data_IF_000242467430
#
_entry.id   IF_000242467430
#
_cell.length_a   1.000
_cell.length_b   1.000
_cell.length_c   1.000
_cell.angle_alpha   90.00
_cell.angle_beta   90.00
_cell.angle_gamma   90.00
#
_symmetry.space_group_name_H-M   'P 1'
#
loop_
_entity.id
_entity.type
_entity.pdbx_description
1 polymer ?
#
# COMPACT_ATOMS: atom_id res chain seq x y z
N UNK A 1 -3.19 -16.37 -26.62
CA UNK A 1 -1.73 -15.04 -26.27
C UNK A 1 -1.69 -14.70 -25.38
N UNK A 2 -1.29 -15.05 -24.37
CA UNK A 2 -0.85 -14.03 -22.68
C UNK A 2 -0.15 -12.50 -23.08
N UNK A 3 -0.97 -11.52 -23.34
CA UNK A 3 -0.06 -9.86 -23.37
C UNK A 3 -1.00 -9.45 -22.29
N UNK A 4 -0.89 -10.06 -21.16
CA UNK A 4 -1.84 -8.93 -20.25
C UNK A 4 -0.36 -9.29 -18.50
N UNK A 5 0.59 -9.62 -18.81
CA UNK A 5 1.48 -9.53 -17.52
C UNK A 5 2.96 -8.40 -17.29
N UNK A 6 2.77 -7.92 -18.73
CA UNK A 6 4.21 -6.98 -18.55
C UNK A 6 4.07 -5.49 -18.10
N UNK A 7 2.63 -5.02 -18.94
CA UNK A 7 2.01 -3.74 -18.52
C UNK A 7 1.53 -3.32 -16.78
N UNK A 8 1.30 -4.64 -16.44
CA UNK A 8 1.06 -5.09 -14.78
C UNK A 8 1.68 -4.49 -14.01
N UNK A 9 3.37 -4.86 -14.16
CA UNK A 9 4.46 -4.35 -13.31
C UNK A 9 4.85 -3.33 -12.83
N UNK A 10 4.88 -2.50 -14.16
CA UNK A 10 5.37 -1.32 -14.64
C UNK A 10 4.44 -0.05 -13.62
N UNK A 11 2.87 -0.20 -13.82
CA UNK A 11 2.31 0.69 -13.16
C UNK A 11 2.40 0.86 -11.88
N UNK A 12 2.09 -0.19 -11.44
CA UNK A 12 2.22 -0.97 -9.83
C UNK A 12 3.61 -0.38 -8.93
N UNK A 13 5.39 -0.91 -9.51
CA UNK A 13 6.51 -0.30 -9.56
C UNK A 13 6.79 1.33 -9.10
N UNK A 14 5.42 1.81 -10.94
CA UNK A 14 5.78 3.31 -10.05
C UNK A 14 4.96 3.86 -9.42
N UNK A 15 3.89 3.17 -8.95
CA UNK A 15 3.14 3.82 -8.10
C UNK A 15 3.96 3.83 -6.84
N UNK A 16 4.64 2.93 -6.67
CA UNK A 16 5.59 2.60 -5.43
C UNK A 16 6.51 3.46 -5.26
N UNK A 17 7.24 3.52 -6.18
CA UNK A 17 8.20 5.07 -6.30
C UNK A 17 7.91 6.17 -5.81
N UNK A 18 6.15 6.49 -6.61
CA UNK A 18 5.78 7.41 -6.09
C UNK A 18 5.66 7.83 -4.82
N UNK A 19 5.29 6.46 -3.89
CA UNK A 19 5.09 6.48 -2.40
C UNK A 19 6.17 6.62 -1.82
N UNK A 20 7.14 5.79 -2.54
CA UNK A 20 8.74 5.73 -1.61
C UNK A 20 9.60 7.45 -1.46
N UNK A 21 8.39 8.04 -2.22
CA UNK A 21 9.15 9.39 -2.36
C UNK A 21 8.74 10.27 -0.81
N UNK A 22 7.55 9.29 -0.49
CA UNK A 22 7.01 10.36 1.07
C UNK A 22 7.70 9.40 1.85
N UNK A 23 8.50 9.55 2.22
CA UNK A 23 9.79 8.95 3.35
C UNK A 23 8.98 9.37 4.30
N UNK A 24 8.12 9.77 4.98
CA UNK A 24 7.76 10.54 6.58
C UNK A 24 6.15 9.81 6.46
N UNK A 25 5.70 9.12 5.38
CA UNK A 25 4.56 8.48 5.46
C UNK A 25 4.63 7.08 6.31
N UNK A 26 3.73 6.29 6.98
CA UNK A 26 3.62 4.83 7.17
C UNK A 26 3.89 4.28 6.16
N UNK A 27 2.95 4.28 5.20
CA UNK A 27 3.16 3.80 3.68
C UNK A 27 4.55 3.46 3.24
N UNK A 28 5.35 4.71 3.24
CA UNK A 28 6.55 4.98 2.78
C UNK A 28 7.52 3.75 3.23
N UNK A 29 7.39 4.04 4.62
CA UNK A 29 8.35 3.32 5.65
C UNK A 29 8.26 1.68 5.54
N UNK A 30 6.74 1.07 5.22
CA UNK A 30 6.36 0.17 4.92
C UNK A 30 7.25 -0.58 3.99
N UNK A 31 7.10 0.11 2.43
CA UNK A 31 7.62 0.11 1.33
C UNK A 31 9.10 0.06 1.02
N UNK A 32 9.66 0.92 2.19
CA UNK A 32 11.40 0.67 2.01
C UNK A 32 12.10 -0.36 3.17
N UNK A 33 11.16 -0.79 4.47
CA UNK A 33 11.06 -1.95 5.00
C UNK A 33 10.86 -3.13 3.99
N UNK A 34 9.88 -3.28 3.46
CA UNK A 34 9.50 -4.36 2.61
C UNK A 34 10.92 -4.49 1.38
N UNK A 35 11.33 -3.71 0.51
CA UNK A 35 12.77 -3.28 -0.37
C UNK A 35 13.87 -4.16 0.28
N UNK A 36 14.36 -3.47 1.68
CA UNK A 36 15.13 -3.94 2.16
C UNK A 36 15.33 -4.99 3.21
N UNK A 37 14.42 -5.56 3.06
CA UNK A 37 14.42 -7.03 3.93
C UNK A 37 12.79 -7.52 3.94
N UNK A 38 12.80 -8.20 3.26
CA UNK A 38 11.74 -8.83 2.38
C UNK A 38 11.25 -9.66 3.71
N UNK A 39 11.90 -10.92 4.32
CA UNK A 39 11.52 -11.56 5.46
C UNK A 39 11.17 -11.18 6.79
N UNK A 40 11.79 -9.90 6.88
CA UNK A 40 10.43 -9.27 8.12
C UNK A 40 9.28 -8.92 8.02
N UNK A 41 9.00 -8.20 6.70
CA UNK A 41 7.50 -8.33 6.82
C UNK A 41 6.53 -9.25 6.53
N UNK A 42 7.57 -10.39 6.39
CA UNK A 42 6.89 -11.69 6.79
C UNK A 42 6.74 -12.09 8.03
N UNK A 43 7.45 -11.78 9.18
CA UNK A 43 7.86 -12.21 10.08
C UNK A 43 6.91 -11.21 11.59
N UNK A 44 6.94 -9.85 10.77
CA UNK A 44 5.91 -8.35 11.34
C UNK A 44 4.59 -9.21 11.53
N UNK A 45 3.69 -9.66 12.79
CA UNK A 45 1.93 -9.61 12.32
C UNK A 45 1.14 -8.98 11.73
N UNK A 46 1.82 -7.80 10.71
CA UNK A 46 1.26 -7.06 10.18
C UNK A 46 0.79 -8.14 8.97
N UNK A 47 1.93 -8.80 8.21
CA UNK A 47 1.38 -9.59 6.67
C UNK A 47 0.19 -10.22 6.77
N UNK A 48 -0.42 -10.77 7.83
CA UNK A 48 -1.53 -12.22 7.91
C UNK A 48 -2.80 -11.91 7.82
N UNK A 49 -3.00 -10.40 8.14
CA UNK A 49 -4.22 -9.73 7.94
C UNK A 49 -3.89 -8.21 7.23
N UNK A 50 -3.04 -7.71 6.71
CA UNK A 50 -3.14 -6.79 5.55
C UNK A 50 -3.41 -7.39 4.03
N UNK A 51 -4.70 -6.56 3.86
CA UNK A 51 -4.60 -6.65 2.27
C UNK A 51 -3.90 -6.12 1.30
N UNK A 52 -3.30 -4.87 1.95
CA UNK A 52 -2.29 -4.12 0.94
C UNK A 52 -2.59 -2.39 0.95
N UNK A 53 -2.16 -1.72 0.50
CA UNK A 53 -2.46 0.03 0.14
C UNK A 53 -3.47 -0.11 -0.77
N UNK A 54 -4.46 1.15 -0.73
CA UNK A 54 -5.42 0.89 -1.37
C UNK A 54 -5.36 1.73 -2.84
N UNK A 55 -3.87 2.97 -2.99
CA UNK A 55 -3.44 2.83 -4.39
C UNK A 55 -2.85 1.87 -5.33
N UNK A 56 -2.50 0.32 -4.41
CA UNK A 56 -2.25 -0.82 -5.42
C UNK A 56 -2.97 -2.46 -5.35
N UNK A 57 -4.11 -1.77 -4.59
CA UNK A 57 -5.85 -2.99 -4.82
C UNK A 57 -6.53 -2.85 -5.33
N UNK A 58 -5.90 -1.98 -7.06
CA UNK A 58 -7.20 -2.28 -8.05
C UNK A 58 -6.54 -1.09 -9.16
N UNK A 59 -6.55 -1.70 -10.14
CA UNK A 59 -6.29 -1.20 -11.62
C UNK A 59 -7.28 -0.28 -12.15
N UNK A 60 -7.33 1.08 -12.86
CA UNK A 60 -8.04 1.38 -13.94
C UNK A 60 -8.22 1.40 -14.90
N UNK A 61 -9.01 1.02 -15.84
CA UNK A 61 -8.92 1.36 -17.03
C UNK A 61 -8.94 2.68 -17.70
N UNK A 62 -7.85 3.12 -17.82
CA UNK A 62 -7.39 4.30 -18.42
C UNK A 62 -6.31 5.80 -16.97
N UNK A 63 -5.79 6.30 -18.36
CA UNK A 63 -4.84 7.11 -17.03
C UNK A 63 -5.98 8.45 -16.38
N UNK A 64 -6.97 8.87 -17.38
CA UNK A 64 -8.25 10.33 -17.14
C UNK A 64 -8.38 9.56 -15.72
N UNK A 65 -9.48 8.29 -15.86
CA UNK A 65 -10.22 7.81 -14.74
C UNK A 65 -9.46 7.86 -13.90
N UNK A 66 -8.02 7.13 -13.94
CA UNK A 66 -7.13 6.90 -12.60
C UNK A 66 -7.15 8.52 -11.87
N UNK A 67 -6.35 9.42 -12.56
CA UNK A 67 -6.65 10.53 -11.83
C UNK A 67 -7.95 10.89 -11.42
N UNK A 68 -8.87 11.34 -11.95
CA UNK A 68 -9.91 11.56 -11.25
C UNK A 68 -10.29 10.71 -10.22
N UNK A 69 -10.17 9.74 -10.22
CA UNK A 69 -10.46 8.52 -9.07
C UNK A 69 -9.70 9.31 -7.99
N UNK A 70 -8.74 9.05 -8.04
CA UNK A 70 -7.53 9.56 -7.30
C UNK A 70 -7.48 10.50 -6.58
N UNK A 71 -8.09 11.49 -7.08
CA UNK A 71 -8.47 13.18 -6.66
C UNK A 71 -9.27 12.81 -6.00
N UNK A 72 -11.02 12.20 -6.71
CA UNK A 72 -12.27 11.97 -6.10
C UNK A 72 -11.51 11.49 -4.14
N UNK A 73 -11.00 10.15 -4.15
CA UNK A 73 -10.35 9.38 -3.15
C UNK A 73 -9.83 10.28 -2.51
N UNK A 74 -8.77 11.04 -2.86
CA UNK A 74 -7.83 11.80 -1.66
C UNK A 74 -6.51 10.89 -1.58
N UNK A 75 -5.71 11.50 -1.05
CA UNK A 75 -4.53 11.41 -1.05
C UNK A 75 -4.41 10.48 0.14
N UNK A 76 -4.69 10.62 1.18
CA UNK A 76 -4.85 10.24 2.49
C UNK A 76 -5.24 9.03 2.60
N UNK A 77 -6.64 8.51 1.91
CA UNK A 77 -7.14 6.88 1.61
C UNK A 77 -6.90 6.39 0.37
N UNK A 78 -5.89 6.94 -0.37
CA UNK A 78 -5.26 6.49 -1.50
C UNK A 78 -3.81 5.51 -0.55
N UNK A 79 -3.24 6.14 0.29
CA UNK A 79 -2.00 6.20 1.32
C UNK A 79 -2.49 4.88 2.31
N UNK A 80 -4.10 4.68 2.70
CA UNK A 80 -4.48 3.67 3.57
C UNK A 80 -3.73 2.44 3.68
N UNK A 81 -3.89 1.89 4.67
CA UNK A 81 -3.59 0.31 4.38
C UNK A 81 -4.85 -0.39 4.91
N UNK A 82 -5.05 -1.35 4.27
CA UNK A 82 -6.55 -2.49 4.75
C UNK A 82 -5.93 -3.43 4.76
N UNK A 83 -7.13 -3.45 6.08
CA UNK A 83 -6.74 -4.80 7.44
C UNK A 83 -8.25 -5.81 6.76
N UNK A 84 -7.81 -7.09 6.97
CA UNK A 84 -9.21 -8.07 6.94
C UNK A 84 -9.99 -7.87 8.27
N UNK A 85 -9.36 -8.22 9.05
CA UNK A 85 -10.14 -7.90 10.26
C UNK A 85 -9.54 -6.65 11.07
N UNK A 86 -10.10 -6.30 12.37
CA UNK A 86 -9.98 -5.80 13.22
C UNK A 86 -8.28 -5.86 14.29
N UNK A 87 -8.22 -7.22 14.54
CA UNK A 87 -6.67 -7.41 14.86
C UNK A 87 -5.99 -7.38 13.82
N UNK A 88 -5.80 -7.30 12.65
CA UNK A 88 -4.87 -6.58 11.87
C UNK A 88 -4.90 -5.10 11.87
N UNK A 89 -5.52 -4.03 12.14
CA UNK A 89 -5.49 -2.72 12.50
C UNK A 89 -5.51 -2.83 13.69
N UNK A 90 -5.13 -3.50 14.88
CA UNK A 90 -4.53 -3.40 16.17
C UNK A 90 -3.24 -4.12 16.49
N UNK A 91 -2.94 -4.57 15.13
CA UNK A 91 -1.37 -4.98 15.50
C UNK A 91 -0.78 -3.83 14.76
N UNK A 92 -0.91 -2.48 13.80
CA UNK A 92 -0.46 -2.08 13.10
C UNK A 92 -0.07 -0.51 13.99
N UNK A 93 -0.64 -0.73 15.34
CA UNK A 93 -0.72 0.48 15.96
C UNK A 93 -0.90 -0.10 17.78
N UNK A 94 -0.02 0.65 18.68
CA UNK A 94 0.82 -0.19 19.87
C UNK A 94 0.06 1.48 20.44
N UNK A 95 -0.95 1.56 21.90
CA UNK A 95 -1.30 2.56 22.58
C UNK A 95 -0.27 2.16 24.04
N UNK A 96 0.25 3.37 24.53
CA UNK A 96 0.72 3.17 26.06
C UNK A 96 -0.22 3.34 26.85
N UNK A 97 -0.26 3.56 28.38
CA UNK A 97 -1.11 4.06 29.34
C UNK A 97 -2.07 5.48 28.95
N UNK A 98 -1.31 5.94 28.82
CA UNK A 98 -1.40 7.63 28.36
C UNK A 98 -2.20 8.11 26.75
N UNK A 99 -2.20 7.37 26.23
CA UNK A 99 -3.12 7.07 24.47
C UNK A 99 -1.69 6.82 24.12
#
# INVERSE_FOLDING_TARGET
MEEGSFDHFQSEENIIKQILQKEKSVVGVLCHLKKRQPTLVTSIKLAKDVVGIVAILGKVGGENLSWLFSEYIGLDTMMAIVCKILKGVKALEAYDKEG
#
